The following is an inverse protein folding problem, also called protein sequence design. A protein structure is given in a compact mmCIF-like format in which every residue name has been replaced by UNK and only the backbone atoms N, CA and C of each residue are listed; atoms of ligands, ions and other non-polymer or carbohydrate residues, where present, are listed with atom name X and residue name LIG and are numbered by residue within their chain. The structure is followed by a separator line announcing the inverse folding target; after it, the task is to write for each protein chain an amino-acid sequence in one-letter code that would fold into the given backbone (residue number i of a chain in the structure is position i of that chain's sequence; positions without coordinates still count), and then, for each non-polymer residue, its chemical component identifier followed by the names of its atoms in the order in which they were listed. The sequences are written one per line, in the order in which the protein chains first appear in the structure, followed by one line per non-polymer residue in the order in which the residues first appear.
data_IF_708312042028
#
_entry.id   IF_708312042028
#
_cell.length_a   1.000
_cell.length_b   1.000
_cell.length_c   1.000
_cell.angle_alpha   90.00
_cell.angle_beta   90.00
_cell.angle_gamma   90.00
#
_symmetry.space_group_name_H-M   'P 1'
#
loop_
_entity.id
_entity.type
_entity.pdbx_description
1 polymer ?
#
# COMPACT_ATOMS: atom_id res chain seq x y z
N UNK A 1 16.57 -13.33 -5.12
CA UNK A 1 15.19 -13.29 -4.12
C UNK A 1 14.06 -14.20 -5.07
N UNK A 2 13.93 -15.77 -4.54
CA UNK A 2 12.77 -16.20 -5.25
C UNK A 2 11.52 -16.65 -4.96
N UNK A 3 11.23 -15.81 -3.73
CA UNK A 3 10.02 -15.72 -2.79
C UNK A 3 9.53 -14.23 -2.56
N UNK A 4 9.40 -13.50 -3.66
CA UNK A 4 8.65 -12.26 -2.93
C UNK A 4 7.46 -11.91 -2.47
N UNK A 5 7.12 -11.16 -1.57
CA UNK A 5 6.26 -11.05 -0.62
C UNK A 5 5.09 -9.81 -0.80
N UNK A 6 5.61 -9.21 -2.08
CA UNK A 6 4.65 -8.03 -2.70
C UNK A 6 5.13 -8.16 -4.23
N UNK A 7 3.78 -8.11 -4.57
CA UNK A 7 3.76 -8.59 -6.14
C UNK A 7 3.11 -6.83 -6.69
N UNK A 8 3.86 -6.46 -7.80
CA UNK A 8 3.16 -5.59 -8.51
C UNK A 8 2.62 -5.74 -9.99
N UNK A 9 1.54 -6.33 -10.27
CA UNK A 9 0.98 -6.54 -11.55
C UNK A 9 0.09 -5.70 -12.77
N UNK A 10 0.73 -5.25 -13.91
CA UNK A 10 0.63 -4.41 -14.76
C UNK A 10 -0.58 -5.14 -15.59
N UNK A 11 -1.74 -5.07 -15.58
CA UNK A 11 -2.18 -6.23 -16.20
C UNK A 11 -3.23 -4.99 -17.05
N UNK A 12 -3.69 -5.32 -18.54
CA UNK A 12 -4.83 -4.56 -19.15
C UNK A 12 -6.03 -5.30 -18.86
N UNK A 13 -7.22 -5.04 -19.14
CA UNK A 13 -8.44 -5.92 -18.50
C UNK A 13 -8.97 -7.25 -19.46
N UNK A 14 -8.50 -7.63 -20.17
CA UNK A 14 -8.69 -9.17 -20.55
C UNK A 14 -7.67 -10.28 -20.31
N UNK A 15 -6.48 -9.49 -19.73
CA UNK A 15 -5.65 -10.18 -19.03
C UNK A 15 -5.38 -10.21 -17.26
N UNK A 16 -6.54 -9.58 -17.28
CA UNK A 16 -7.01 -9.55 -15.52
C UNK A 16 -7.66 -10.59 -15.09
N UNK A 17 -9.05 -10.25 -16.16
CA UNK A 17 -10.31 -11.48 -16.11
C UNK A 17 -9.48 -12.80 -16.27
N UNK A 18 -8.43 -12.93 -16.78
CA UNK A 18 -7.78 -14.48 -16.95
C UNK A 18 -6.73 -14.88 -15.66
N UNK A 19 -6.62 -14.01 -14.78
CA UNK A 19 -5.46 -13.93 -14.07
C UNK A 19 -5.99 -14.73 -12.62
N UNK A 20 -7.25 -15.07 -12.56
CA UNK A 20 -7.39 -15.81 -11.04
C UNK A 20 -6.33 -17.11 -10.66
N UNK A 21 -6.24 -18.38 -11.61
CA UNK A 21 -5.23 -18.96 -11.02
C UNK A 21 -4.22 -18.71 -10.98
N UNK A 22 -3.23 -17.56 -11.63
CA UNK A 22 -1.78 -17.16 -10.96
C UNK A 22 -2.35 -16.25 -9.75
N UNK A 23 -3.05 -15.15 -9.41
CA UNK A 23 -3.55 -15.45 -8.16
C UNK A 23 -3.39 -15.76 -6.61
N UNK A 24 -4.41 -16.96 -7.63
CA UNK A 24 -4.22 -18.19 -6.49
C UNK A 24 -3.04 -18.67 -5.93
N UNK A 25 -2.03 -18.94 -6.78
CA UNK A 25 -0.49 -19.34 -6.99
C UNK A 25 0.53 -18.21 -5.77
N UNK A 26 0.26 -16.97 -6.71
CA UNK A 26 0.80 -15.81 -5.41
C UNK A 26 0.37 -15.62 -4.82
N UNK A 27 -0.96 -15.68 -4.28
CA UNK A 27 -1.30 -15.75 -2.59
C UNK A 27 -2.08 -17.21 -2.25
N UNK A 28 -1.46 -17.82 -1.90
CA UNK A 28 -2.02 -19.25 -1.18
C UNK A 28 -2.95 -19.21 -0.14
N UNK A 29 -4.48 -19.25 -0.64
CA UNK A 29 -5.26 -19.07 0.58
C UNK A 29 -5.89 -17.75 0.38
N UNK A 30 -6.02 -16.99 -0.82
CA UNK A 30 -7.00 -15.90 -0.94
C UNK A 30 -8.22 -16.32 -1.08
N UNK A 31 -9.19 -15.86 -0.20
CA UNK A 31 -10.57 -16.12 -0.13
C UNK A 31 -11.40 -15.26 -1.38
N UNK A 32 -12.31 -15.62 -2.11
CA UNK A 32 -13.15 -15.35 -2.82
C UNK A 32 -14.03 -14.54 -2.76
N UNK A 33 -13.95 -13.52 -2.20
CA UNK A 33 -14.16 -12.15 -1.93
C UNK A 33 -13.11 -11.28 -2.72
N UNK A 34 -11.86 -11.56 -2.21
CA UNK A 34 -10.65 -10.56 -2.52
C UNK A 34 -10.07 -11.37 -3.89
N UNK A 35 -10.59 -12.25 -4.26
CA UNK A 35 -10.45 -12.54 -5.99
C UNK A 35 -11.17 -12.05 -6.34
N UNK A 36 -12.80 -12.07 -6.15
CA UNK A 36 -14.07 -11.62 -6.35
C UNK A 36 -13.34 -9.71 -6.72
N UNK A 37 -12.69 -8.79 -5.78
CA UNK A 37 -12.14 -7.82 -5.62
C UNK A 37 -11.52 -7.66 -6.91
N UNK A 38 -10.11 -7.99 -6.76
CA UNK A 38 -9.41 -8.05 -7.92
C UNK A 38 -9.71 -8.57 -9.53
N UNK A 39 -10.64 -9.52 -9.81
CA UNK A 39 -11.36 -9.69 -10.90
C UNK A 39 -12.21 -8.86 -11.42
N UNK A 40 -12.80 -8.07 -10.71
CA UNK A 40 -13.86 -7.33 -11.00
C UNK A 40 -13.75 -5.92 -10.14
N UNK A 41 -12.97 -5.22 -10.49
CA UNK A 41 -12.30 -3.88 -10.46
C UNK A 41 -12.84 -2.98 -10.47
N UNK A 42 -14.15 -2.04 -10.31
CA UNK A 42 -14.62 -0.58 -11.26
C UNK A 42 -13.79 0.17 -12.27
N UNK A 43 -15.07 0.66 -12.66
CA UNK A 43 -13.97 1.66 -14.42
C UNK A 43 -13.02 2.88 -13.53
N UNK A 44 -14.13 3.13 -12.55
CA UNK A 44 -13.51 4.16 -12.15
C UNK A 44 -12.47 4.29 -11.03
N UNK A 45 -12.01 2.51 -10.56
CA UNK A 45 -10.78 2.44 -9.76
C UNK A 45 -9.76 2.00 -10.83
N UNK A 46 -8.58 3.22 -10.73
CA UNK A 46 -7.37 3.11 -11.27
C UNK A 46 -6.34 2.03 -10.98
N UNK A 47 -6.06 2.03 -9.67
CA UNK A 47 -5.46 0.85 -9.45
C UNK A 47 -5.54 0.19 -7.96
N UNK A 48 -5.45 -0.76 -7.62
CA UNK A 48 -5.99 -1.57 -6.15
C UNK A 48 -4.89 -2.75 -5.62
N UNK A 49 -4.45 -2.31 -4.18
CA UNK A 49 -3.38 -3.45 -3.83
C UNK A 49 -4.18 -3.56 -2.39
N UNK A 50 -4.21 -5.34 -2.57
CA UNK A 50 -4.55 -6.25 -1.68
C UNK A 50 -3.44 -6.58 -0.46
N UNK A 51 -3.57 -6.05 0.91
CA UNK A 51 -2.68 -6.72 1.54
C UNK A 51 -3.14 -7.89 2.26
N UNK A 52 -2.43 -9.07 2.78
CA UNK A 52 -3.06 -10.05 3.35
C UNK A 52 -2.32 -10.36 4.84
N UNK A 53 -2.56 -10.58 5.74
CA UNK A 53 -2.06 -11.55 6.76
C UNK A 53 -2.14 -12.75 6.94
N UNK A 54 -1.55 -13.11 7.69
CA UNK A 54 -1.25 -15.01 8.38
C UNK A 54 -1.70 -15.16 9.40
N UNK A 55 -2.57 -15.89 10.06
CA UNK A 55 -2.78 -16.95 11.35
C UNK A 55 -3.72 -15.43 12.24
N UNK A 56 -4.41 -14.28 11.65
CA UNK A 56 -5.07 -13.56 12.51
C UNK A 56 -3.84 -12.91 13.14
N UNK A 57 -3.01 -12.56 12.17
CA UNK A 57 -1.83 -11.88 13.07
C UNK A 57 -2.03 -10.12 12.08
N UNK A 58 -2.01 -8.92 12.63
CA UNK A 58 -1.74 -7.75 12.66
C UNK A 58 -0.72 -7.25 11.52
N UNK A 59 0.08 -8.48 11.29
CA UNK A 59 1.40 -8.31 10.21
C UNK A 59 1.05 -8.52 9.01
N UNK A 60 1.32 -7.76 7.81
CA UNK A 60 1.28 -7.68 6.19
C UNK A 60 2.53 -9.21 5.98
N UNK A 61 1.33 -10.24 6.21
CA UNK A 61 2.89 -11.28 5.37
C UNK A 61 2.77 -11.24 3.82
N UNK A 62 2.15 -10.50 2.80
CA UNK A 62 1.58 -10.25 1.76
C UNK A 62 1.12 -9.29 0.96
N UNK A 63 1.48 -8.67 -0.25
CA UNK A 63 0.64 -7.96 -0.85
C UNK A 63 0.83 -7.93 -2.60
N UNK A 64 -0.31 -7.76 -3.23
CA UNK A 64 -0.41 -7.59 -4.95
C UNK A 64 -1.11 -6.69 -5.02
N UNK A 65 -0.41 -5.71 -5.56
CA UNK A 65 -0.34 -4.60 -6.34
C UNK A 65 -0.78 -4.31 -8.06
N UNK A 66 -2.47 -4.47 -8.08
CA UNK A 66 -2.87 -4.54 -9.56
C UNK A 66 -2.99 -2.87 -9.79
N UNK A 67 -2.39 -2.45 -10.95
CA UNK A 67 -2.09 -1.45 -11.81
C UNK A 67 -3.13 -1.80 -13.10
N UNK A 68 -3.84 -1.01 -13.57
CA UNK A 68 -4.48 -0.98 -15.20
C UNK A 68 -3.39 -0.66 -16.10
N UNK A 69 -3.54 -1.22 -17.16
CA UNK A 69 -2.28 -1.57 -18.11
C UNK A 69 -2.46 -0.14 -19.32
N UNK A 70 -3.78 0.40 -19.09
CA UNK A 70 -4.21 1.30 -20.54
C UNK A 70 -3.90 2.57 -19.75
N UNK A 71 -3.40 3.04 -18.50
CA UNK A 71 -3.27 3.93 -17.91
C UNK A 71 -2.21 4.73 -18.52
N UNK A 72 -2.15 6.01 -18.91
CA UNK A 72 -0.68 6.72 -19.57
C UNK A 72 0.25 6.84 -18.24
N UNK A 73 1.67 6.94 -18.76
CA UNK A 73 3.03 6.93 -17.75
C UNK A 73 2.77 7.19 -16.71
N UNK A 74 2.07 8.71 -16.95
CA UNK A 74 2.38 9.74 -15.40
C UNK A 74 0.85 8.84 -14.72
N UNK A 75 -0.36 8.14 -14.88
CA UNK A 75 -0.92 8.11 -14.18
C UNK A 75 -0.79 6.49 -13.69
N UNK A 76 -0.06 5.64 -14.22
CA UNK A 76 0.69 4.76 -14.02
C UNK A 76 2.03 4.82 -13.32
N UNK A 77 2.90 5.69 -13.25
CA UNK A 77 4.04 6.12 -11.97
C UNK A 77 3.11 6.62 -11.09
N UNK A 78 2.12 7.19 -11.10
CA UNK A 78 1.09 7.93 -9.40
C UNK A 78 0.52 6.42 -8.95
N UNK A 79 0.02 5.69 -9.57
CA UNK A 79 -0.34 4.25 -8.71
C UNK A 79 0.43 3.45 -8.51
N UNK A 80 1.29 3.37 -8.98
CA UNK A 80 2.66 2.82 -8.40
C UNK A 80 3.14 3.15 -6.98
N UNK A 81 3.67 4.39 -7.22
CA UNK A 81 4.01 5.40 -6.13
C UNK A 81 2.72 5.03 -4.62
N UNK A 82 1.75 5.11 -5.14
CA UNK A 82 0.91 4.55 -4.13
C UNK A 82 0.31 3.36 -3.49
N UNK A 83 0.00 2.64 -4.75
CA UNK A 83 -0.05 1.03 -4.30
C UNK A 83 1.09 0.30 -3.20
N UNK A 84 2.71 0.90 -3.85
CA UNK A 84 3.77 0.79 -2.96
C UNK A 84 3.69 0.79 -1.77
N UNK A 85 3.45 2.13 -1.46
CA UNK A 85 3.19 2.77 0.14
C UNK A 85 1.84 2.23 0.51
N UNK A 86 0.89 2.04 -0.30
CA UNK A 86 -0.34 1.88 0.58
C UNK A 86 -0.34 0.23 1.46
N UNK A 87 0.59 -0.66 0.64
CA UNK A 87 1.00 -2.17 0.75
C UNK A 87 2.40 -2.32 1.26
N UNK A 88 2.76 -1.01 1.60
CA UNK A 88 3.45 -1.00 2.82
C UNK A 88 2.82 -0.76 4.47
N UNK A 89 1.84 -0.75 4.26
CA UNK A 89 1.03 -0.24 5.81
C UNK A 89 0.56 0.91 5.59
N UNK A 90 0.30 1.54 4.93
CA UNK A 90 0.01 3.43 5.14
C UNK A 90 -1.07 3.45 4.31
N UNK A 91 -2.21 3.03 4.72
CA UNK A 91 -3.72 2.64 4.04
C UNK A 91 -4.04 4.55 4.20
N UNK A 92 -4.83 4.68 2.89
CA UNK A 92 -5.73 6.08 2.65
C UNK A 92 -6.41 5.97 3.58
N UNK A 93 -6.10 6.54 4.87
CA UNK A 93 -7.04 6.31 5.83
C UNK A 93 -7.53 7.90 6.92
N UNK A 94 -6.55 9.12 6.10
CA UNK A 94 -6.78 10.51 6.99
C UNK A 94 -6.85 11.40 6.03
N UNK A 95 -7.88 12.35 5.61
CA UNK A 95 -7.94 13.69 4.75
C UNK A 95 -6.89 14.44 5.77
N UNK A 96 -6.79 14.74 6.94
CA UNK A 96 -5.32 15.43 7.57
C UNK A 96 -4.35 14.94 7.53
N UNK A 97 -3.53 14.21 6.44
CA UNK A 97 -2.84 13.84 6.03
C UNK A 97 -1.98 14.60 4.95
N UNK A 98 -1.85 16.04 4.96
CA UNK A 98 -1.42 17.02 4.30
C UNK A 98 -0.43 17.53 4.30
N UNK A 99 1.35 17.45 3.20
CA UNK A 99 0.55 16.87 1.87
C UNK A 99 1.10 15.50 1.56
N UNK A 100 -0.18 14.67 1.32
CA UNK A 100 0.04 13.32 1.22
C UNK A 100 -0.77 12.52 -0.19
N UNK A 101 0.19 11.36 -0.35
CA UNK A 101 -0.99 10.45 -1.13
C UNK A 101 -1.27 9.51 -0.07
N UNK A 102 -2.06 9.57 0.55
CA UNK A 102 -2.69 8.92 1.86
C UNK A 102 -4.30 9.95 2.20
N UNK A 103 -4.49 11.38 1.59
CA UNK A 103 -5.34 11.70 2.11
C UNK A 103 -6.69 12.10 0.83
N UNK A 104 -6.48 11.03 0.24
CA UNK A 104 -7.78 10.47 -1.11
C UNK A 104 -8.06 11.62 -1.57
N UNK A 105 -7.76 12.73 -2.12
CA UNK A 105 -8.24 13.99 -2.89
C UNK A 105 -7.44 13.96 -3.83
N UNK A 106 -6.63 12.99 -4.18
CA UNK A 106 -5.63 12.75 -5.81
C UNK A 106 -5.06 14.24 -5.96
N UNK A 107 -4.61 14.85 -5.04
CA UNK A 107 -3.55 16.11 -4.91
C UNK A 107 -2.24 15.94 -5.28
N UNK A 108 -1.77 15.24 -4.99
CA UNK A 108 -0.65 14.62 -5.19
C UNK A 108 -0.55 13.42 -6.17
N UNK A 109 0.24 13.53 -6.83
CA UNK A 109 0.35 12.30 -7.75
C UNK A 109 2.08 11.25 -7.73
N UNK A 110 2.58 11.82 -6.90
CA UNK A 110 3.65 10.98 -6.30
C UNK A 110 4.09 11.19 -4.59
N UNK A 111 5.28 10.49 -4.49
CA UNK A 111 5.14 10.38 -2.81
C UNK A 111 5.75 11.80 -2.91
N UNK A 112 5.61 12.63 -1.59
CA UNK A 112 5.91 13.68 -1.09
C UNK A 112 7.12 12.85 0.02
N UNK A 113 7.53 14.45 0.44
CA UNK A 113 8.94 14.03 1.94
C UNK A 113 7.87 13.81 2.81
N UNK A 114 6.48 14.16 2.98
CA UNK A 114 5.82 13.88 4.51
C UNK A 114 5.72 12.63 4.09
N UNK A 115 5.30 11.96 2.81
CA UNK A 115 4.75 10.17 3.07
C UNK A 115 6.24 9.45 3.16
N UNK A 116 7.35 9.59 2.89
CA UNK A 116 8.37 9.33 3.22
C UNK A 116 8.99 9.26 4.43
N UNK A 117 8.59 10.36 5.58
CA UNK A 117 8.27 10.42 6.65
C UNK A 117 7.49 10.10 7.31
N UNK A 118 6.79 9.10 7.13
CA UNK A 118 5.45 8.47 7.41
C UNK A 118 6.12 6.85 7.15
N UNK A 119 6.47 6.75 6.10
CA UNK A 119 6.97 5.50 5.71
C UNK A 119 8.11 5.02 6.79
N UNK A 120 9.22 6.32 6.96
CA UNK A 120 10.04 6.48 8.02
C UNK A 120 9.95 5.97 9.00
N UNK A 121 8.67 6.60 9.56
CA UNK A 121 8.15 6.16 11.05
C UNK A 121 7.16 4.66 11.45
N UNK A 122 6.92 4.58 10.47
CA UNK A 122 6.10 3.00 10.16
C UNK A 122 6.96 1.83 10.67
N UNK A 123 8.21 1.81 10.11
CA UNK A 123 9.17 0.95 9.76
C UNK A 123 10.38 1.23 11.28
N UNK A 124 10.31 2.02 11.94
CA UNK A 124 11.29 2.29 13.47
C UNK A 124 10.90 1.08 13.89
N UNK A 125 11.96 0.78 14.63
CA UNK A 125 12.06 -0.17 15.55
C UNK A 125 11.49 -0.23 16.87
N UNK A 126 11.12 0.91 17.32
CA UNK A 126 10.25 1.08 17.91
C UNK A 126 8.88 1.01 18.20
N UNK A 127 8.54 0.88 16.82
CA UNK A 127 7.08 0.43 16.72
C UNK A 127 6.97 -0.93 16.10
N UNK A 128 5.87 -1.38 16.64
CA UNK A 128 5.57 -3.17 16.58
C UNK A 128 4.22 -3.19 16.36
N UNK A 129 4.28 -4.32 15.50
CA UNK A 129 2.79 -4.73 14.75
C UNK A 129 1.73 -4.97 16.07
N UNK A 130 0.83 -4.84 16.01
CA UNK A 130 -0.46 -4.96 17.19
C UNK A 130 -0.32 -4.28 18.22
N UNK A 131 0.59 -3.26 17.94
CA UNK A 131 0.54 -1.83 19.17
C UNK A 131 -1.14 -1.21 18.73
N UNK A 132 -1.84 -0.91 20.04
CA UNK A 132 -3.12 -0.18 20.07
C UNK A 132 -2.63 1.57 19.54
N UNK A 133 -2.94 2.42 19.01
CA UNK A 133 -3.32 3.91 18.84
C UNK A 133 -2.41 4.87 20.12
N UNK A 134 -2.97 3.81 21.21
CA UNK A 134 -2.69 4.46 22.54
C UNK A 134 -1.26 4.45 23.53
N UNK A 135 -0.73 2.95 22.36
CA UNK A 135 0.37 2.77 23.19
C UNK A 135 1.55 3.19 21.78
N UNK A 136 0.85 2.92 20.72
CA UNK A 136 1.77 3.73 19.09
C UNK A 136 1.82 4.96 19.33
N UNK A 137 0.85 6.18 19.81
CA UNK A 137 0.90 7.62 20.02
C UNK A 137 2.09 8.40 20.30
N UNK A 138 2.30 8.02 21.83
CA UNK A 138 3.61 8.44 22.20
C UNK A 138 5.02 8.31 21.60
N UNK A 139 5.46 7.14 20.88
CA UNK A 139 6.24 6.91 20.10
C UNK A 139 6.20 7.31 19.10
N UNK A 140 5.59 7.06 18.13
CA UNK A 140 4.96 8.12 17.01
C UNK A 140 5.43 9.29 17.41
N UNK A 141 4.86 10.47 17.87
CA UNK A 141 5.59 11.66 18.43
C UNK A 141 7.04 11.92 18.29
N UNK A 142 7.74 10.76 19.45
CA UNK A 142 9.05 11.18 19.45
C UNK A 142 9.56 10.87 18.32
N UNK A 143 9.41 9.90 17.22
CA UNK A 143 9.84 9.56 16.37
C UNK A 143 9.91 10.77 15.00
N UNK A 144 8.57 11.15 15.17
CA UNK A 144 8.35 12.33 14.32
C UNK A 144 8.95 13.36 14.82
N UNK A 145 8.90 13.93 15.96
CA UNK A 145 10.10 15.43 16.21
C UNK A 145 11.85 14.63 16.12
N UNK A 146 11.94 13.80 16.07
CA UNK A 146 13.38 13.48 15.57
C UNK A 146 13.68 13.70 13.90
N UNK A 147 13.10 12.93 13.32
CA UNK A 147 13.44 12.80 11.98
C UNK A 147 12.79 14.52 11.16
N UNK A 148 11.80 15.61 11.86
CA UNK A 148 11.64 16.63 11.51
C UNK A 148 12.67 17.64 11.96
N UNK A 149 13.32 17.53 13.17
CA UNK A 149 14.59 18.17 13.57
C UNK A 149 15.76 18.13 13.12
N UNK A 150 15.71 16.95 12.44
CA UNK A 150 17.15 16.15 11.79
C UNK A 150 17.45 16.89 9.94
N UNK A 151 16.67 17.83 10.18
CA UNK A 151 16.12 18.36 8.61
C UNK A 151 16.05 17.29 7.27
N UNK A 152 15.54 17.72 6.26
CA UNK A 152 15.86 16.40 5.42
C UNK A 152 17.19 16.86 4.73
N UNK A 153 17.84 15.47 4.71
CA UNK A 153 19.15 15.43 3.95
C UNK A 153 18.55 15.84 2.38
#
# INVERSE_FOLDING_TARGET
DTDPNFHVLILNEDDRLGFESDLRTLVPGIDDASVGAFLNVPRDTLCLVLAFSQDGRPQYSQAVALIRGEHPDLMRLACIHEELAQGLGLANDSPQARPSIFNDDEEFGLLTTHDELLLKMLYDDRLQTGMDAAQATPIARVIATELTNSGPV
#
